data_IF_592896113704
#
_entry.id   IF_592896113704
#
_cell.length_a   1.000
_cell.length_b   1.000
_cell.length_c   1.000
_cell.angle_alpha   90.00
_cell.angle_beta   90.00
_cell.angle_gamma   90.00
#
_symmetry.space_group_name_H-M   'P 1'
#
loop_
_entity.id
_entity.type
_entity.pdbx_description
1 polymer ?
#
# COMPACT_ATOMS: atom_id res chain seq x y z
N UNK A 1 -11.02 1.49 15.96
CA UNK A 1 -12.04 1.96 14.78
C UNK A 1 -12.89 0.92 14.42
N UNK A 2 -14.46 0.43 14.48
CA UNK A 2 -15.20 -0.23 13.88
C UNK A 2 -15.02 -0.40 12.29
N UNK A 3 -14.26 -0.96 11.95
CA UNK A 3 -14.55 -1.09 10.29
C UNK A 3 -15.69 -2.17 10.00
N UNK A 4 -16.61 -2.05 8.70
CA UNK A 4 -17.25 -3.10 8.20
C UNK A 4 -16.48 -4.02 7.82
N UNK A 5 -16.61 -5.35 8.55
CA UNK A 5 -16.20 -7.02 8.15
C UNK A 5 -17.27 -7.17 6.85
N UNK A 6 -18.40 -8.20 7.63
CA UNK A 6 -19.20 -8.54 6.43
C UNK A 6 -20.07 -8.19 6.30
N UNK A 7 -20.49 -7.32 5.15
CA UNK A 7 -22.03 -6.46 4.82
C UNK A 7 -22.79 -7.57 4.04
N UNK A 8 -23.49 -8.38 4.43
CA UNK A 8 -24.78 -9.58 4.00
C UNK A 8 -25.53 -8.47 2.79
N UNK A 9 -25.96 -8.57 1.31
CA UNK A 9 -26.76 -8.02 1.21
C UNK A 9 -28.08 -8.04 0.87
N UNK A 10 -28.86 -7.32 1.22
CA UNK A 10 -30.33 -7.16 1.60
C UNK A 10 -30.83 -7.82 0.58
N UNK A 11 -32.15 -8.67 1.56
CA UNK A 11 -32.76 -10.32 0.76
C UNK A 11 -34.26 -9.02 0.66
N UNK A 12 -35.26 -9.33 -0.33
CA UNK A 12 -36.51 -9.48 -0.83
C UNK A 12 -37.25 -10.03 0.36
N UNK A 13 -38.00 -9.63 1.67
CA UNK A 13 -38.50 -9.99 2.91
C UNK A 13 -40.18 -10.27 2.47
N UNK A 14 -40.98 -11.37 2.17
CA UNK A 14 -42.53 -11.78 2.54
C UNK A 14 -43.24 -11.40 3.38
N UNK A 15 -43.82 -10.24 3.04
CA UNK A 15 -44.81 -9.56 3.90
C UNK A 15 -45.41 -10.50 5.04
N UNK A 16 -45.65 -10.47 5.97
CA UNK A 16 -45.41 -10.97 7.62
C UNK A 16 -44.77 -12.72 7.99
N UNK A 17 -43.50 -12.23 7.09
CA UNK A 17 -42.34 -13.15 7.48
C UNK A 17 -41.58 -12.40 8.90
N UNK A 18 -40.82 -13.04 9.84
CA UNK A 18 -39.73 -12.44 10.48
C UNK A 18 -38.53 -12.24 10.19
N UNK A 19 -38.44 -11.46 9.98
CA UNK A 19 -36.65 -10.73 9.90
C UNK A 19 -35.80 -10.82 11.06
N UNK A 20 -35.20 -11.95 10.36
CA UNK A 20 -34.15 -12.49 10.95
C UNK A 20 -32.59 -11.84 10.36
N UNK A 21 -32.00 -10.85 11.70
CA UNK A 21 -31.02 -10.00 11.03
C UNK A 21 -30.09 -10.97 10.50
N UNK A 22 -29.41 -10.59 9.63
CA UNK A 22 -28.00 -10.69 8.72
C UNK A 22 -26.99 -10.93 9.91
N UNK A 23 -25.76 -11.73 9.89
CA UNK A 23 -24.88 -12.17 10.72
C UNK A 23 -23.71 -11.27 10.04
N UNK A 24 -24.05 -9.46 10.06
CA UNK A 24 -22.93 -8.64 9.63
C UNK A 24 -22.23 -8.47 10.69
N UNK A 25 -20.76 -8.42 10.14
CA UNK A 25 -19.70 -8.64 11.00
C UNK A 25 -19.01 -6.98 11.17
N UNK A 26 -18.57 -6.53 12.22
CA UNK A 26 -17.58 -5.60 12.48
C UNK A 26 -16.61 -5.78 12.90
N UNK A 27 -15.39 -5.76 12.06
CA UNK A 27 -14.14 -6.01 12.58
C UNK A 27 -13.57 -4.65 13.15
N UNK A 28 -13.21 -4.65 14.08
CA UNK A 28 -11.79 -4.04 14.73
C UNK A 28 -10.49 -3.68 14.84
N UNK A 29 -10.25 -2.34 14.16
CA UNK A 29 -8.98 -2.21 14.19
C UNK A 29 -8.42 -1.24 15.51
N UNK A 30 -7.84 -1.83 16.28
CA UNK A 30 -6.74 -1.27 17.26
C UNK A 30 -5.55 -0.48 16.72
N UNK A 31 -5.60 0.92 16.06
CA UNK A 31 -4.81 1.52 15.78
C UNK A 31 -3.87 2.00 17.25
N UNK A 32 -3.01 1.76 18.03
CA UNK A 32 -1.87 1.56 18.62
C UNK A 32 -0.74 2.73 18.11
N UNK A 33 -0.64 3.58 18.98
CA UNK A 33 0.79 4.61 18.90
C UNK A 33 1.92 4.00 18.99
N UNK A 34 2.60 3.76 17.91
CA UNK A 34 4.41 3.33 17.88
C UNK A 34 4.85 4.58 17.67
N UNK A 35 6.08 4.63 18.92
CA UNK A 35 6.99 5.69 18.93
C UNK A 35 8.25 5.03 17.99
N UNK A 36 8.43 6.20 17.05
CA UNK A 36 9.35 6.13 15.63
C UNK A 36 10.80 7.08 16.34
N UNK A 37 11.69 6.60 16.76
CA UNK A 37 12.62 7.02 17.28
C UNK A 37 14.08 7.09 16.69
N UNK A 38 15.07 7.80 16.24
CA UNK A 38 15.81 7.81 16.01
C UNK A 38 17.34 8.67 16.63
N UNK A 39 18.00 7.95 17.15
CA UNK A 39 19.15 8.42 18.35
C UNK A 39 20.65 9.20 16.98
N UNK A 40 21.03 10.18 16.92
CA UNK A 40 22.00 10.96 16.34
C UNK A 40 23.24 11.54 17.08
N UNK A 41 24.43 10.90 17.63
CA UNK A 41 25.46 11.27 17.91
C UNK A 41 26.15 11.90 17.35
N UNK A 42 26.74 13.41 18.06
CA UNK A 42 27.23 14.48 17.27
C UNK A 42 28.43 14.60 18.15
N UNK A 43 29.72 14.75 17.65
CA UNK A 43 30.86 15.28 18.61
C UNK A 43 31.13 16.54 18.83
N UNK A 44 31.33 17.16 20.14
CA UNK A 44 31.43 18.57 20.46
C UNK A 44 32.86 19.60 19.71
N UNK A 45 33.29 18.63 18.82
CA UNK A 45 34.36 19.75 17.73
C UNK A 45 33.34 20.35 16.48
N UNK A 46 32.01 19.69 16.61
CA UNK A 46 31.45 19.90 15.60
C UNK A 46 30.40 21.36 16.10
N UNK A 47 29.85 21.31 16.96
CA UNK A 47 29.30 21.94 17.43
C UNK A 47 29.83 23.78 17.02
N UNK A 48 30.83 23.66 16.60
CA UNK A 48 31.56 25.12 16.50
C UNK A 48 31.45 25.64 15.10
N UNK A 49 31.29 24.32 13.83
CA UNK A 49 30.65 24.88 12.38
C UNK A 49 29.43 25.12 12.53
N UNK A 50 29.17 26.75 12.43
CA UNK A 50 27.41 27.01 11.90
C UNK A 50 26.74 26.86 12.21
N UNK A 51 25.67 27.58 13.18
CA UNK A 51 24.72 27.66 14.29
C UNK A 51 23.36 27.13 13.41
N UNK A 52 23.53 27.44 12.13
CA UNK A 52 21.75 27.37 11.45
C UNK A 52 22.03 26.03 10.24
N UNK A 53 23.29 26.05 9.56
CA UNK A 53 23.18 25.46 8.30
C UNK A 53 23.32 23.63 8.87
N UNK A 54 24.24 23.62 10.13
CA UNK A 54 23.89 22.44 10.38
C UNK A 54 22.54 22.33 10.77
N UNK A 55 21.68 22.55 11.85
CA UNK A 55 21.04 22.11 12.87
C UNK A 55 19.73 21.89 11.50
N UNK A 56 19.72 22.86 10.19
CA UNK A 56 18.86 22.38 9.09
C UNK A 56 19.08 20.63 8.39
N UNK A 57 20.61 20.45 8.58
CA UNK A 57 20.47 19.50 8.01
C UNK A 57 20.72 18.19 8.58
N UNK A 58 20.78 17.96 10.22
CA UNK A 58 20.65 16.97 11.11
C UNK A 58 18.82 17.08 11.51
N UNK A 59 18.15 18.05 11.33
CA UNK A 59 16.83 17.75 11.33
C UNK A 59 16.19 17.11 9.80
N UNK A 60 16.63 17.49 8.72
CA UNK A 60 16.02 16.81 7.17
C UNK A 60 16.89 15.63 7.43
N UNK A 61 18.54 15.46 7.63
CA UNK A 61 18.19 13.67 7.81
C UNK A 61 17.76 12.59 8.86
N UNK A 62 17.13 13.61 9.98
CA UNK A 62 16.31 12.84 10.74
C UNK A 62 14.96 12.53 10.57
N UNK A 63 14.32 13.90 9.71
CA UNK A 63 13.14 13.64 8.86
C UNK A 63 13.06 12.54 7.70
N UNK A 64 13.82 12.57 7.00
CA UNK A 64 14.22 11.88 5.64
C UNK A 64 14.45 10.44 6.68
N UNK A 65 14.98 9.82 7.55
CA UNK A 65 15.17 9.15 8.07
C UNK A 65 13.83 8.50 8.98
N UNK A 66 13.53 9.01 9.07
CA UNK A 66 11.77 8.88 10.10
C UNK A 66 10.75 8.61 8.52
N UNK A 67 10.37 9.61 8.19
CA UNK A 67 9.95 8.96 6.76
C UNK A 67 10.12 7.76 5.97
N UNK A 68 11.44 7.21 5.73
CA UNK A 68 11.76 6.30 5.25
C UNK A 68 11.35 5.13 5.91
N UNK A 69 11.72 5.23 7.68
CA UNK A 69 10.72 3.97 8.19
C UNK A 69 9.75 4.35 8.36
N UNK A 70 8.45 5.14 8.32
CA UNK A 70 7.25 5.17 7.94
C UNK A 70 6.88 4.15 7.16
N UNK A 71 7.53 4.97 5.82
CA UNK A 71 7.23 3.79 4.83
C UNK A 71 7.12 2.57 4.62
N UNK A 72 8.74 2.38 5.44
CA UNK A 72 8.77 0.77 5.59
C UNK A 72 7.76 -0.10 6.50
N UNK A 73 7.42 0.66 7.72
CA UNK A 73 6.34 -0.21 8.51
C UNK A 73 5.11 0.25 7.51
N UNK A 74 4.75 1.05 6.90
CA UNK A 74 3.23 1.12 6.31
C UNK A 74 3.42 0.40 5.04
N UNK A 75 4.19 -0.33 4.56
CA UNK A 75 4.36 -1.70 3.74
C UNK A 75 5.11 -2.66 4.29
N UNK A 76 5.77 -3.10 5.26
CA UNK A 76 6.23 -4.61 5.64
C UNK A 76 5.97 -4.50 7.31
N UNK A 77 5.07 -3.73 7.61
CA UNK A 77 4.95 -3.90 8.97
C UNK A 77 4.45 -5.15 9.53
N UNK A 78 4.71 -5.56 10.34
CA UNK A 78 3.82 -6.82 11.22
C UNK A 78 2.71 -7.00 12.42
N UNK A 79 2.44 -5.93 12.44
CA UNK A 79 1.50 -5.23 13.31
C UNK A 79 1.67 -6.06 14.43
N UNK A 80 2.89 -6.63 15.06
CA UNK A 80 3.39 -6.84 16.63
C UNK A 80 4.67 -5.97 16.85
N UNK A 81 4.10 -5.22 17.98
CA UNK A 81 4.87 -4.00 18.81
C UNK A 81 4.95 -2.90 17.51
N UNK A 82 4.85 -2.73 16.31
CA UNK A 82 4.85 -1.57 15.63
C UNK A 82 3.88 -1.63 14.15
N UNK A 83 3.67 -0.93 13.59
CA UNK A 83 2.21 -1.14 12.86
C UNK A 83 2.37 -1.80 12.01
N UNK A 84 0.96 -1.91 11.36
CA UNK A 84 0.64 -3.59 10.81
C UNK A 84 0.41 -2.57 8.83
N UNK A 85 1.47 -2.76 8.31
CA UNK A 85 1.85 -2.75 6.76
C UNK A 85 0.65 -3.37 5.34
N UNK A 86 0.92 -3.09 4.63
CA UNK A 86 -0.04 -3.55 3.77
C UNK A 86 0.27 -4.85 3.78
N UNK A 87 1.17 -5.59 2.94
CA UNK A 87 1.36 -6.83 3.00
C UNK A 87 1.25 -7.82 4.05
N UNK A 88 0.94 -7.23 5.14
CA UNK A 88 0.42 -8.01 6.16
C UNK A 88 -1.00 -8.02 6.46
N UNK A 89 -1.57 -6.82 5.73
CA UNK A 89 -2.75 -6.04 6.28
C UNK A 89 -3.91 -7.29 6.11
N UNK A 90 -4.06 -8.39 5.04
CA UNK A 90 -4.76 -8.88 4.71
C UNK A 90 -3.85 -10.59 4.85
N UNK A 91 -5.02 -11.46 4.76
CA UNK A 91 -4.50 -13.19 3.99
C UNK A 91 -4.03 -13.05 2.50
N UNK A 92 -3.23 -13.07 1.82
CA UNK A 92 -3.61 -13.47 0.58
C UNK A 92 -3.78 -14.55 0.05
N UNK A 93 -4.37 -15.09 -0.84
CA UNK A 93 -4.92 -16.11 -1.58
C UNK A 93 -5.38 -15.90 -2.80
N UNK A 94 -6.19 -17.23 -3.35
CA UNK A 94 -6.35 -17.38 -5.03
C UNK A 94 -7.66 -16.22 -5.23
N UNK A 95 -8.31 -15.89 -4.56
CA UNK A 95 -9.56 -14.80 -4.30
C UNK A 95 -9.02 -13.47 -4.34
N UNK A 96 -7.86 -12.86 -3.76
CA UNK A 96 -7.72 -12.01 -3.77
C UNK A 96 -5.94 -11.20 -4.18
N UNK A 97 -5.67 -12.30 -4.71
CA UNK A 97 -4.43 -12.21 -5.11
C UNK A 97 -4.33 -12.87 -6.61
N UNK A 98 -2.78 -12.73 -7.53
CA UNK A 98 -2.55 -13.52 -8.71
C UNK A 98 -1.40 -14.38 -8.40
N UNK A 99 -0.40 -15.20 -8.02
CA UNK A 99 0.28 -15.45 -8.12
C UNK A 99 1.20 -15.99 -9.16
N UNK A 100 2.05 -15.44 -9.74
CA UNK A 100 3.19 -15.95 -10.71
C UNK A 100 4.11 -16.58 -9.95
N UNK A 101 4.01 -18.54 -10.91
CA UNK A 101 5.60 -19.12 -10.36
C UNK A 101 6.86 -17.99 -10.59
N UNK A 102 8.03 -18.29 -9.86
CA UNK A 102 9.29 -17.64 -9.88
C UNK A 102 9.79 -17.90 -11.17
N UNK A 103 9.47 -19.25 -11.90
CA UNK A 103 9.74 -19.50 -13.25
C UNK A 103 9.11 -18.95 -14.18
N UNK A 104 7.93 -18.60 -13.88
CA UNK A 104 6.96 -17.99 -15.19
C UNK A 104 6.95 -16.85 -15.08
N UNK A 105 7.11 -15.84 -16.29
CA UNK A 105 7.19 -14.52 -16.58
C UNK A 105 5.75 -13.71 -16.85
N UNK A 106 5.20 -12.71 -16.06
CA UNK A 106 4.27 -11.96 -16.00
C UNK A 106 3.60 -11.42 -17.35
N UNK A 107 2.30 -11.59 -17.12
CA UNK A 107 1.72 -11.73 -18.46
C UNK A 107 0.73 -10.62 -18.39
N UNK A 108 0.46 -9.52 -19.61
CA UNK A 108 -0.54 -9.01 -19.31
C UNK A 108 -2.30 -9.51 -19.16
N UNK A 109 -2.59 -10.66 -19.09
CA UNK A 109 -3.76 -11.38 -18.62
C UNK A 109 -3.76 -11.64 -17.27
N UNK A 110 -2.35 -11.93 -16.32
CA UNK A 110 -2.48 -11.42 -14.52
C UNK A 110 -2.80 -10.20 -14.26
N UNK A 111 -2.23 -9.55 -15.10
CA UNK A 111 -2.33 -8.17 -14.55
C UNK A 111 -4.15 -7.50 -14.66
N UNK A 112 -5.07 -7.87 -15.84
CA UNK A 112 -5.81 -7.70 -15.71
C UNK A 112 -6.84 -8.26 -14.86
N UNK A 113 -6.42 -9.79 -14.87
CA UNK A 113 -6.99 -10.14 -13.51
C UNK A 113 -7.21 -9.54 -12.54
N UNK A 114 -5.75 -9.28 -11.72
CA UNK A 114 -5.50 -8.59 -10.66
C UNK A 114 -6.46 -7.38 -10.74
N UNK A 115 -6.45 -6.79 -11.19
CA UNK A 115 -7.60 -5.53 -11.74
C UNK A 115 -8.68 -5.70 -11.54
N UNK A 116 -9.07 -6.84 -12.13
CA UNK A 116 -10.79 -7.58 -12.32
C UNK A 116 -10.87 -8.33 -10.49
N UNK A 117 -10.21 -8.40 -9.82
CA UNK A 117 -10.10 -8.72 -8.38
C UNK A 117 -10.49 -7.59 -7.52
N UNK A 118 -10.13 -6.51 -7.87
CA UNK A 118 -10.72 -5.02 -7.24
C UNK A 118 -12.08 -4.98 -7.31
N UNK A 119 -12.50 -4.70 -6.04
CA UNK A 119 -14.19 -4.38 -6.26
C UNK A 119 -14.45 -2.57 -6.75
N UNK A 120 -15.56 -2.90 -7.49
CA UNK A 120 -15.50 -1.22 -8.50
C UNK A 120 -15.84 -0.31 -7.49
N UNK A 121 -15.95 -0.59 -6.05
CA UNK A 121 -15.89 0.68 -4.99
C UNK A 121 -14.78 1.49 -5.03
N UNK A 122 -13.58 0.58 -4.78
CA UNK A 122 -12.66 0.81 -4.83
C UNK A 122 -11.29 1.47 -6.02
N UNK A 123 -12.33 0.97 -7.22
CA UNK A 123 -11.60 1.34 -8.48
C UNK A 123 -11.57 2.44 -8.57
N UNK A 124 -12.04 3.67 -8.18
CA UNK A 124 -12.10 4.97 -8.53
C UNK A 124 -10.86 5.99 -7.56
N UNK A 125 -9.99 5.49 -6.65
CA UNK A 125 -9.02 5.77 -6.34
C UNK A 125 -8.06 4.28 -6.01
N UNK A 126 -8.00 4.03 -7.11
CA UNK A 126 -7.32 2.48 -7.15
C UNK A 126 -5.61 3.01 -7.53
N UNK A 127 -4.26 2.70 -6.83
CA UNK A 127 -3.79 2.98 -7.29
C UNK A 127 -2.48 1.33 -7.25
N UNK A 128 -1.70 1.42 -8.08
CA UNK A 128 -0.14 0.48 -7.79
C UNK A 128 0.68 1.15 -7.05
N UNK A 129 1.49 0.37 -5.68
CA UNK A 129 2.47 0.70 -5.61
C UNK A 129 3.37 -1.02 -5.90
N UNK A 130 4.35 -0.82 -6.04
CA UNK A 130 5.78 -1.36 -6.56
C UNK A 130 7.13 -0.88 -6.50
N UNK A 131 7.74 -1.70 -6.42
CA UNK A 131 9.51 -0.89 -6.56
C UNK A 131 9.30 -0.73 -8.14
N UNK A 132 10.67 0.25 -8.56
CA UNK A 132 11.60 0.54 -9.29
C UNK A 132 11.47 -0.58 -10.11
N UNK A 133 12.51 -1.87 -9.83
CA UNK A 133 12.77 -3.19 -10.08
C UNK A 133 11.68 -3.55 -11.02
N UNK A 134 10.13 -3.82 -10.35
CA UNK A 134 9.30 -4.71 -10.80
C UNK A 134 8.89 -3.67 -11.62
N UNK A 135 8.63 -2.62 -11.69
CA UNK A 135 7.74 -1.88 -13.04
C UNK A 135 8.77 -1.68 -14.02
N UNK A 136 10.24 -2.01 -14.67
CA UNK A 136 10.84 -1.47 -15.58
C UNK A 136 11.28 -2.62 -15.96
N UNK A 137 11.53 -4.33 -14.91
CA UNK A 137 11.99 -5.28 -15.46
C UNK A 137 10.29 -6.16 -15.89
N UNK A 138 8.87 -6.33 -15.02
CA UNK A 138 7.88 -6.84 -15.26
C UNK A 138 6.92 -6.44 -15.80
N UNK A 139 5.98 -4.79 -15.75
CA UNK A 139 5.30 -4.04 -16.00
C UNK A 139 5.92 -3.47 -17.66
N UNK A 140 6.61 -3.22 -17.45
CA UNK A 140 6.96 -2.37 -19.09
C UNK A 140 7.43 -2.93 -20.29
N UNK A 141 8.05 -4.16 -20.29
CA UNK A 141 7.35 -5.30 -21.29
C UNK A 141 6.20 -5.53 -21.80
N UNK A 142 5.62 -5.31 -20.69
CA UNK A 142 4.35 -6.09 -21.19
C UNK A 142 3.16 -5.50 -22.12
N UNK A 143 2.88 -6.24 -23.03
CA UNK A 143 1.71 -5.83 -24.08
C UNK A 143 0.74 -6.37 -24.13
N UNK A 144 -0.21 -5.66 -24.14
CA UNK A 144 -1.93 -6.66 -24.73
C UNK A 144 -1.90 -7.27 -26.11
N UNK A 145 -3.23 -8.29 -26.82
CA UNK A 145 -3.04 -9.20 -27.53
C UNK A 145 -2.93 -8.24 -28.58
N UNK A 146 -3.56 -6.87 -28.71
CA UNK A 146 -2.98 -5.76 -29.76
C UNK A 146 -1.79 -5.01 -30.41
N UNK A 147 -0.53 -5.60 -29.44
CA UNK A 147 0.74 -5.05 -29.18
C UNK A 147 0.58 -3.73 -28.50
N UNK A 148 -0.43 -3.76 -27.74
CA UNK A 148 -0.37 -1.92 -26.73
C UNK A 148 0.96 -1.76 -25.64
N UNK A 149 1.60 -1.10 -25.39
CA UNK A 149 2.00 -1.17 -24.44
C UNK A 149 0.98 -0.86 -23.00
N UNK A 150 1.20 -1.88 -22.08
CA UNK A 150 0.04 -1.31 -20.99
C UNK A 150 0.24 -0.60 -20.31
N UNK A 151 1.72 -0.30 -20.15
CA UNK A 151 2.07 0.89 -19.03
C UNK A 151 2.27 2.36 -20.21
N UNK A 152 1.64 3.84 -19.32
CA UNK A 152 1.10 4.65 -20.01
C UNK A 152 2.34 5.85 -19.29
N UNK A 153 2.80 6.66 -20.05
CA UNK A 153 3.86 8.03 -19.19
C UNK A 153 3.09 9.15 -19.64
N UNK A 154 2.65 9.81 -18.75
CA UNK A 154 2.22 11.07 -18.93
C UNK A 154 3.01 12.21 -17.59
N UNK A 155 3.75 13.11 -17.75
CA UNK A 155 4.12 13.94 -17.52
C UNK A 155 4.87 13.81 -16.30
N UNK A 156 5.57 12.64 -16.47
CA UNK A 156 6.55 12.26 -15.27
C UNK A 156 5.80 11.10 -14.38
N UNK A 157 4.78 10.74 -14.64
CA UNK A 157 4.20 9.95 -13.91
C UNK A 157 3.86 8.52 -14.46
N UNK A 158 4.05 7.42 -13.85
CA UNK A 158 3.67 6.02 -14.58
C UNK A 158 1.88 5.47 -14.03
N UNK A 159 1.73 4.72 -15.34
CA UNK A 159 0.16 4.72 -15.46
C UNK A 159 -0.10 2.80 -15.94
N UNK A 160 -0.71 1.92 -15.31
CA UNK A 160 -0.66 0.48 -15.82
C UNK A 160 -1.89 0.54 -16.07
N UNK A 161 -2.91 0.42 -17.22
CA UNK A 161 -4.04 0.56 -17.52
C UNK A 161 -4.86 1.72 -17.42
N UNK A 162 -4.36 2.49 -16.64
CA UNK A 162 -5.04 3.93 -16.39
C UNK A 162 -5.27 4.07 -15.13
N UNK A 163 -4.61 3.18 -14.13
CA UNK A 163 -4.06 3.31 -12.65
C UNK A 163 -2.91 4.10 -12.82
N UNK A 164 -2.66 5.37 -11.58
CA UNK A 164 -1.34 5.49 -11.22
C UNK A 164 -0.55 4.69 -10.15
N UNK A 165 0.79 4.53 -10.76
CA UNK A 165 1.72 3.97 -10.24
C UNK A 165 2.99 4.97 -9.04
N UNK A 166 2.56 4.50 -7.90
CA UNK A 166 3.39 5.02 -7.05
C UNK A 166 4.51 3.75 -6.48
N UNK A 167 5.76 4.49 -6.74
CA UNK A 167 6.84 3.61 -6.22
C UNK A 167 7.27 4.19 -5.06
N UNK A 168 7.80 2.82 -4.36
CA UNK A 168 8.51 2.58 -3.20
C UNK A 168 9.47 1.29 -3.04
N UNK A 169 10.71 2.21 -2.72
CA UNK A 169 11.83 0.89 -2.59
C UNK A 169 11.63 -0.35 -1.05
N UNK A 170 10.36 0.00 -0.90
CA UNK A 170 10.51 -0.73 0.62
C UNK A 170 9.22 -1.80 0.05
N UNK A 171 8.62 -1.72 -1.26
CA UNK A 171 8.12 -3.12 -1.81
C UNK A 171 8.94 -4.27 -2.20
N UNK A 172 8.94 -5.46 -1.67
CA UNK A 172 10.14 -6.52 -2.69
C UNK A 172 9.90 -6.44 -4.17
N UNK A 173 10.87 -7.38 -4.78
CA UNK A 173 11.23 -7.16 -6.07
C UNK A 173 10.61 -8.29 -6.36
N UNK A 174 9.56 -7.81 -7.21
CA UNK A 174 8.49 -8.78 -8.22
C UNK A 174 7.53 -8.79 -7.69
N UNK A 175 6.77 -7.88 -6.77
CA UNK A 175 5.55 -7.51 -6.01
C UNK A 175 5.38 -6.31 -6.41
N UNK A 176 3.81 -5.94 -6.30
CA UNK A 176 2.99 -5.03 -6.97
C UNK A 176 1.40 -5.14 -6.12
N UNK A 177 0.95 -4.23 -5.21
CA UNK A 177 -0.04 -4.15 -4.69
C UNK A 177 -1.35 -2.87 -5.47
N UNK A 178 -2.68 -3.71 -5.49
CA UNK A 178 -3.68 -2.53 -6.43
C UNK A 178 -4.37 -2.48 -4.87
N UNK A 179 -5.18 -0.79 -4.70
CA UNK A 179 -6.03 -0.81 -4.12
C UNK A 179 -6.26 0.87 -3.73
N UNK A 180 -7.15 1.23 -2.89
CA UNK A 180 -7.50 2.05 -2.26
C UNK A 180 -6.78 2.86 -1.71
N UNK A 181 -5.43 3.40 -1.47
CA UNK A 181 -4.55 4.07 0.00
C UNK A 181 -5.38 4.68 0.48
N UNK A 182 -6.24 5.87 0.36
CA UNK A 182 -7.02 6.47 1.22
C UNK A 182 -7.66 5.98 2.49
N UNK A 183 -7.97 4.46 2.50
CA UNK A 183 -8.45 3.75 3.04
C UNK A 183 -7.46 3.30 3.97
N UNK A 184 -6.25 3.06 4.01
CA UNK A 184 -5.03 2.85 5.20
C UNK A 184 -4.89 4.27 6.38
N UNK A 185 -5.48 3.45 7.19
CA UNK A 185 -5.59 4.54 8.24
C UNK A 185 -4.68 4.04 9.34
N UNK A 186 -3.47 5.54 9.19
CA UNK A 186 -2.42 5.46 9.93
C UNK A 186 -3.26 6.32 11.08
N UNK A 187 -2.79 6.06 12.43
CA UNK A 187 -3.38 7.20 13.67
C UNK A 187 -1.66 7.79 14.44
N UNK A 188 -1.13 8.85 13.25
CA UNK A 188 0.04 9.59 13.89
C UNK A 188 -0.90 10.07 14.99
N UNK A 189 -0.17 9.69 16.30
CA UNK A 189 -0.29 10.67 17.41
C UNK A 189 0.76 12.13 17.48
N UNK A 190 0.23 13.14 17.12
CA UNK A 190 0.56 14.72 17.01
C UNK A 190 0.92 14.68 18.55
N UNK A 191 1.90 14.96 19.34
CA UNK A 191 1.73 15.89 20.47
C UNK A 191 2.34 16.91 20.39
#
# INVERSE_FOLDING_TARGET
>A
FAIEGTNNAAAIHTENASITAAADTLTTVSLSGYEIVKLVQISDTVMTMSITAFESWIVNMLAEAIARKVEDLLINGTGSSQPKGIDNANTWDATNSVTVAKTGALTAANVQTLIGLLPSGYDRNGKFVMNKKTLFTDFMPLQDNSKNHIVTVQNNAYFVYGYPVLLSDYVADHEAFLGDFKKVCANLAEN
#
